data_IF_702859059210
#
_entry.id   IF_702859059210
#
_cell.length_a   1.000
_cell.length_b   1.000
_cell.length_c   1.000
_cell.angle_alpha   90.00
_cell.angle_beta   90.00
_cell.angle_gamma   90.00
#
_symmetry.space_group_name_H-M   'P 1'
#
loop_
_entity.id
_entity.type
_entity.pdbx_description
1 polymer ?
#
# COMPACT_ATOMS: atom_id res chain seq x y z
N UNK A 1 7.80 -3.23 -10.77
CA UNK A 1 7.11 -4.62 -10.99
C UNK A 1 5.92 -4.40 -9.37
N UNK A 2 6.03 -3.78 -8.19
CA UNK A 2 5.25 -3.86 -7.68
C UNK A 2 3.46 -2.94 -8.00
N UNK A 3 3.80 -2.17 -9.29
CA UNK A 3 2.87 -1.62 -9.82
C UNK A 3 1.83 -2.71 -10.56
N UNK A 4 2.85 -3.70 -11.03
CA UNK A 4 1.85 -4.66 -12.08
C UNK A 4 1.33 -5.37 -11.14
N UNK A 5 1.35 -5.87 -10.12
CA UNK A 5 1.22 -6.72 -8.91
C UNK A 5 -0.16 -6.02 -8.33
N UNK A 6 -0.13 -4.63 -8.13
CA UNK A 6 -1.16 -4.07 -6.96
C UNK A 6 -2.11 -3.26 -8.33
N UNK A 7 -2.21 -3.66 -9.54
CA UNK A 7 -2.75 -3.17 -10.67
C UNK A 7 -3.54 -4.58 -11.19
N UNK A 8 -3.04 -6.01 -10.97
CA UNK A 8 -3.51 -7.74 -11.10
C UNK A 8 -4.50 -7.78 -9.73
N UNK A 9 -4.22 -7.31 -8.58
CA UNK A 9 -4.94 -7.35 -7.72
C UNK A 9 -5.92 -6.67 -7.34
N UNK A 10 -5.96 -5.35 -7.58
CA UNK A 10 -7.30 -4.77 -8.06
C UNK A 10 -8.20 -6.01 -8.78
N UNK A 11 -7.87 -5.72 -9.82
CA UNK A 11 -8.25 -6.31 -11.25
C UNK A 11 -8.94 -7.86 -10.59
N UNK A 12 -8.26 -8.44 -10.08
CA UNK A 12 -8.95 -9.79 -8.87
C UNK A 12 -10.08 -9.19 -7.86
N UNK A 13 -10.00 -8.11 -7.50
CA UNK A 13 -10.82 -8.29 -6.48
C UNK A 13 -12.35 -7.43 -7.08
N UNK A 14 -12.55 -7.06 -8.24
CA UNK A 14 -13.35 -6.32 -8.89
C UNK A 14 -13.93 -7.59 -10.15
N UNK A 15 -13.27 -8.78 -10.04
CA UNK A 15 -13.40 -9.80 -11.30
C UNK A 15 -14.84 -10.55 -10.20
N UNK A 16 -15.04 -11.69 -11.01
CA UNK A 16 -16.21 -13.04 -10.87
C UNK A 16 -15.65 -13.67 -9.64
N UNK A 17 -14.51 -13.90 -9.71
CA UNK A 17 -13.56 -14.75 -8.53
C UNK A 17 -13.11 -13.83 -7.48
N UNK A 18 -13.68 -12.81 -7.08
CA UNK A 18 -13.26 -11.89 -6.05
C UNK A 18 -13.31 -12.34 -4.89
N UNK A 19 -12.01 -12.50 -3.97
CA UNK A 19 -11.96 -13.29 -2.69
C UNK A 19 -13.22 -12.63 -1.37
N UNK A 20 -13.78 -11.87 -1.64
CA UNK A 20 -14.67 -10.98 -0.72
C UNK A 20 -16.16 -11.81 -1.09
N UNK A 21 -16.49 -11.73 -2.07
CA UNK A 21 -17.42 -12.64 -2.47
C UNK A 21 -17.21 -14.24 -2.56
N UNK A 22 -16.57 -14.74 -4.06
CA UNK A 22 -16.54 -15.90 -4.10
C UNK A 22 -15.66 -16.71 -3.22
N UNK A 23 -14.39 -16.16 -2.75
CA UNK A 23 -13.65 -16.45 -1.39
C UNK A 23 -14.32 -16.86 -0.26
N UNK A 24 -15.13 -16.02 0.24
CA UNK A 24 -15.87 -15.63 1.72
C UNK A 24 -16.58 -17.17 1.21
N UNK A 25 -17.66 -17.28 0.44
CA UNK A 25 -18.69 -18.27 0.17
C UNK A 25 -18.22 -19.77 -0.15
N UNK A 26 -17.00 -19.81 -0.37
CA UNK A 26 -16.15 -21.25 -1.02
C UNK A 26 -15.15 -21.40 0.05
N UNK A 27 -14.48 -21.19 0.70
CA UNK A 27 -13.18 -21.00 1.94
C UNK A 27 -13.93 -20.79 3.10
N UNK A 28 -15.00 -19.87 3.06
CA UNK A 28 -15.42 -19.81 5.05
C UNK A 28 -15.07 -18.41 5.02
N UNK A 29 -15.37 -17.05 6.41
CA UNK A 29 -15.18 -16.21 6.54
C UNK A 29 -13.93 -15.52 6.79
N UNK A 30 -13.41 -16.55 7.73
CA UNK A 30 -12.11 -15.85 7.94
C UNK A 30 -10.99 -15.54 7.02
N UNK A 31 -11.01 -17.14 6.42
CA UNK A 31 -10.04 -17.37 5.11
C UNK A 31 -9.83 -16.50 3.99
N UNK A 32 -11.22 -16.06 3.19
CA UNK A 32 -11.81 -15.33 2.79
C UNK A 32 -11.44 -13.62 3.14
N UNK A 33 -11.45 -13.13 4.20
CA UNK A 33 -11.59 -11.79 5.01
C UNK A 33 -9.83 -12.03 4.53
N UNK A 34 -9.09 -12.24 5.11
CA UNK A 34 -8.10 -12.46 5.36
C UNK A 34 -7.42 -12.55 3.77
N UNK A 35 -7.56 -13.51 3.00
CA UNK A 35 -7.02 -13.72 1.57
C UNK A 35 -7.80 -12.08 1.23
N UNK A 36 -8.42 -11.21 1.01
CA UNK A 36 -9.23 -10.19 0.85
C UNK A 36 -8.85 -8.82 1.43
N UNK A 37 -7.61 -9.22 2.16
CA UNK A 37 -7.00 -7.56 2.33
C UNK A 37 -5.76 -7.82 1.32
N UNK A 38 -5.01 -8.33 0.61
CA UNK A 38 -4.45 -8.30 -1.03
C UNK A 38 -5.06 -7.59 -1.92
N UNK A 39 -5.83 -7.95 -2.65
CA UNK A 39 -6.16 -7.28 -3.31
C UNK A 39 -6.51 -5.86 -3.08
N UNK A 40 -6.75 -5.36 -1.76
CA UNK A 40 -7.38 -4.18 -1.72
C UNK A 40 -6.34 -3.14 -0.80
N UNK A 41 -4.63 -3.52 -1.38
CA UNK A 41 -3.41 -2.94 -0.74
C UNK A 41 -3.19 -1.58 -1.55
N UNK A 42 -3.66 -1.54 -2.68
CA UNK A 42 -3.99 -0.14 -3.53
C UNK A 42 -5.00 0.96 -2.94
N UNK A 43 -6.04 0.80 -2.09
CA UNK A 43 -6.71 1.59 -1.31
C UNK A 43 -5.81 2.32 -0.51
N UNK A 44 -4.75 1.56 0.28
CA UNK A 44 -4.15 2.09 1.68
C UNK A 44 -3.36 3.60 0.74
N UNK A 45 -3.22 3.84 -0.33
CA UNK A 45 -2.85 4.39 -0.81
C UNK A 45 -3.34 6.32 -0.19
N UNK A 46 -4.82 6.04 -0.38
CA UNK A 46 -5.47 6.93 0.24
C UNK A 46 -5.20 7.89 1.07
N UNK A 47 -5.24 7.08 2.32
CA UNK A 47 -4.78 7.53 3.58
C UNK A 47 -3.31 7.84 4.28
N UNK A 48 -2.80 7.15 3.28
CA UNK A 48 -1.36 7.80 3.29
C UNK A 48 -0.67 8.97 3.14
N UNK A 49 -1.47 9.21 1.70
CA UNK A 49 -1.11 10.54 0.66
C UNK A 49 -1.78 11.75 2.10
N UNK A 50 -2.85 11.49 2.12
CA UNK A 50 -4.21 12.24 3.53
C UNK A 50 -3.42 12.12 4.35
N UNK A 51 -3.18 11.75 5.18
CA UNK A 51 -2.20 11.56 6.50
C UNK A 51 -0.78 12.55 6.00
N UNK A 52 -0.59 12.10 4.91
CA UNK A 52 1.57 12.38 4.54
C UNK A 52 1.09 13.83 4.01
N UNK A 53 0.31 14.48 3.76
CA UNK A 53 0.09 15.76 3.35
C UNK A 53 -0.68 16.85 4.78
N UNK A 54 -1.33 16.36 5.39
CA UNK A 54 -2.17 16.82 6.55
C UNK A 54 -1.56 17.62 7.28
N UNK A 55 -0.10 16.96 7.92
CA UNK A 55 0.91 18.05 8.56
C UNK A 55 1.34 19.19 8.39
N UNK A 56 1.75 18.93 6.70
CA UNK A 56 2.42 20.41 5.92
C UNK A 56 1.58 21.40 5.22
N UNK A 57 0.30 20.66 5.07
CA UNK A 57 -0.85 22.04 5.09
C UNK A 57 -1.23 22.49 6.29
N UNK A 58 -1.24 21.80 7.55
CA UNK A 58 -1.97 22.11 8.78
C UNK A 58 -0.56 23.05 9.37
N UNK A 59 0.57 23.01 9.42
CA UNK A 59 1.77 23.91 9.48
C UNK A 59 1.77 25.13 8.60
N UNK A 60 1.30 25.44 7.38
CA UNK A 60 1.03 25.79 6.45
C UNK A 60 0.61 27.44 6.40
N UNK A 61 -0.78 26.64 7.12
CA UNK A 61 -2.05 27.44 7.87
C UNK A 61 -1.99 27.95 9.23
N UNK A 62 -1.19 27.82 10.08
CA UNK A 62 -1.02 27.93 11.64
C UNK A 62 -2.27 27.03 12.22
N UNK A 63 -2.46 25.85 12.05
CA UNK A 63 -3.50 25.02 12.23
C UNK A 63 -2.73 23.97 13.41
N UNK A 64 -3.04 23.69 14.58
CA UNK A 64 -2.78 22.06 15.11
C UNK A 64 -3.86 21.56 14.63
N UNK A 65 -3.24 20.42 14.31
CA UNK A 65 -3.79 18.73 13.74
C UNK A 65 -3.53 17.89 14.98
N UNK A 66 -2.95 17.56 15.83
CA UNK A 66 -3.03 16.98 17.46
C UNK A 66 -3.21 17.72 18.56
N UNK A 67 -4.32 16.97 19.24
CA UNK A 67 -4.41 17.91 20.83
C UNK A 67 -3.50 18.47 21.59
N UNK A 68 -3.83 19.23 22.44
CA UNK A 68 -3.19 19.95 23.40
C UNK A 68 -2.47 18.84 24.18
N UNK A 69 -1.28 18.82 25.08
CA UNK A 69 -0.93 17.89 25.56
C UNK A 69 -1.28 17.41 27.04
N UNK A 70 -2.04 18.71 27.59
CA UNK A 70 -2.83 19.07 28.61
C UNK A 70 -4.24 18.10 28.75
N UNK A 71 -4.83 17.64 27.46
CA UNK A 71 -5.89 17.15 26.88
C UNK A 71 -5.95 15.61 26.97
N UNK A 72 -6.72 15.02 27.97
CA UNK A 72 -6.21 13.64 28.48
C UNK A 72 -6.48 12.22 27.17
N UNK A 73 -7.13 13.16 25.83
CA UNK A 73 -6.97 12.21 24.35
C UNK A 73 -5.86 12.29 24.35
N UNK A 74 -4.68 13.48 24.60
CA UNK A 74 -3.42 13.03 23.50
C UNK A 74 -2.82 11.57 24.21
N UNK A 75 -2.66 11.59 25.38
CA UNK A 75 -2.28 10.06 26.44
C UNK A 75 -2.96 8.90 25.34
N UNK A 76 -4.12 9.26 25.24
CA UNK A 76 -4.72 7.81 24.22
C UNK A 76 -4.30 7.85 22.92
N UNK A 77 -3.91 9.08 22.02
CA UNK A 77 -3.43 8.81 20.92
C UNK A 77 -1.75 8.42 21.19
N UNK A 78 -1.35 8.51 22.06
CA UNK A 78 0.22 8.45 22.07
C UNK A 78 0.22 6.82 22.76
N UNK A 79 -0.95 6.47 23.22
CA UNK A 79 -0.94 4.62 23.60
C UNK A 79 -1.00 4.17 22.37
N UNK A 80 -1.60 4.53 21.56
CA UNK A 80 -2.29 3.91 20.17
C UNK A 80 -0.99 3.87 19.36
N UNK A 81 -0.64 4.97 19.31
CA UNK A 81 0.51 4.95 18.31
C UNK A 81 1.94 4.07 18.74
N UNK A 82 2.68 4.03 19.92
CA UNK A 82 3.43 3.11 20.32
C UNK A 82 2.66 1.73 20.55
N UNK A 83 1.54 1.47 20.99
CA UNK A 83 1.00 -0.07 21.05
C UNK A 83 0.97 -0.78 19.48
N UNK A 84 0.41 0.11 18.46
CA UNK A 84 0.77 -0.58 16.97
C UNK A 84 2.06 -0.74 16.15
N UNK A 85 2.68 0.21 16.74
CA UNK A 85 3.89 -0.11 16.08
C UNK A 85 4.73 -1.06 17.10
N UNK A 86 4.96 -0.98 18.56
CA UNK A 86 5.61 -1.72 19.26
C UNK A 86 5.03 -3.36 18.96
N UNK A 87 3.86 -3.76 18.75
CA UNK A 87 3.15 -5.22 18.16
C UNK A 87 3.79 -5.21 16.88
N UNK A 88 3.49 -4.59 15.94
CA UNK A 88 4.28 -4.53 14.56
C UNK A 88 5.60 -5.11 14.09
N UNK A 89 6.63 -4.27 15.39
CA UNK A 89 7.98 -4.49 15.85
C UNK A 89 7.99 -6.42 16.36
N UNK A 90 6.97 -6.66 17.31
CA UNK A 90 7.54 -7.42 18.30
C UNK A 90 6.89 -9.06 17.22
N UNK A 91 6.19 -8.30 16.30
CA UNK A 91 5.33 -9.61 15.55
C UNK A 91 6.78 -9.76 13.87
N UNK A 92 7.46 -9.19 13.65
CA UNK A 92 8.21 -9.08 12.80
C UNK A 92 9.43 -9.84 13.42
N UNK A 93 10.13 -9.29 14.66
CA UNK A 93 10.94 -10.53 15.53
C UNK A 93 10.86 -11.47 15.67
N UNK A 94 9.43 -12.15 16.44
CA UNK A 94 8.74 -13.18 16.10
C UNK A 94 8.84 -14.01 15.09
N UNK A 95 8.72 -13.46 13.90
CA UNK A 95 9.15 -14.17 12.81
C UNK A 95 10.46 -14.24 12.44
N UNK A 96 11.51 -14.30 13.45
CA UNK A 96 13.23 -13.68 12.85
C UNK A 96 13.47 -12.69 12.16
N UNK A 97 13.05 -11.89 12.19
CA UNK A 97 13.28 -10.76 11.18
C UNK A 97 13.71 -10.10 12.31
N UNK A 98 15.13 -8.91 11.37
CA UNK A 98 15.75 -7.98 12.57
C UNK A 98 15.36 -6.96 12.60
N UNK A 99 15.54 -6.01 13.59
CA UNK A 99 15.01 -4.72 13.91
C UNK A 99 15.49 -3.86 12.73
N UNK A 100 16.68 -3.62 11.95
CA UNK A 100 16.63 -3.05 11.33
C UNK A 100 16.15 -3.66 9.60
N UNK A 101 16.04 -4.33 9.18
CA UNK A 101 14.96 -5.37 8.23
C UNK A 101 13.64 -4.87 8.59
N UNK A 102 13.11 -4.61 9.65
CA UNK A 102 11.73 -4.12 9.68
C UNK A 102 11.74 -2.60 9.62
N UNK A 103 12.42 -1.93 10.04
CA UNK A 103 12.42 -0.42 9.83
C UNK A 103 12.68 0.01 8.34
N UNK A 104 13.20 -1.04 7.43
CA UNK A 104 13.46 -0.68 6.07
C UNK A 104 11.86 -1.23 5.12
N UNK A 105 11.82 -2.29 6.30
CA UNK A 105 10.04 -2.68 5.89
C UNK A 105 8.96 -1.47 5.62
N UNK A 106 9.44 -1.05 6.86
CA UNK A 106 7.99 -0.07 7.21
C UNK A 106 8.60 1.14 6.00
N UNK A 107 10.12 1.71 6.06
CA UNK A 107 10.25 2.71 5.07
C UNK A 107 9.39 2.37 3.40
N UNK A 108 9.61 1.06 3.42
CA UNK A 108 9.41 1.17 1.53
C UNK A 108 8.24 0.46 1.38
N UNK A 109 7.13 0.22 2.62
CA UNK A 109 5.60 0.38 2.40
C UNK A 109 5.31 1.83 2.09
N UNK A 110 5.54 2.31 3.08
CA UNK A 110 5.39 3.91 2.65
C UNK A 110 5.90 4.56 1.38
N UNK A 111 7.15 4.17 0.87
CA UNK A 111 7.47 4.50 -0.54
C UNK A 111 6.39 4.00 -1.38
N UNK A 112 6.23 2.35 -1.47
CA UNK A 112 5.24 1.77 -2.29
C UNK A 112 4.05 2.97 -1.96
N UNK A 113 3.30 2.90 -0.94
CA UNK A 113 2.32 3.37 -0.56
C UNK A 113 2.05 4.88 -2.11
N UNK A 114 2.58 5.94 -1.88
CA UNK A 114 3.01 6.59 -1.96
C UNK A 114 3.66 7.17 -4.08
N UNK A 115 3.80 5.82 -3.82
CA UNK A 115 4.24 5.42 -5.74
C UNK A 115 3.72 4.25 -6.50
N UNK A 116 3.38 3.44 -6.11
CA UNK A 116 3.18 2.01 -6.85
C UNK A 116 1.56 1.98 -6.53
N UNK A 117 1.17 1.89 -5.51
CA UNK A 117 -0.34 2.05 -4.81
C UNK A 117 -0.85 3.12 -5.36
N UNK A 118 -0.80 4.42 -5.46
CA UNK A 118 -1.41 5.73 -6.03
C UNK A 118 -1.11 5.24 -7.67
N UNK A 119 -0.24 4.80 -8.32
CA UNK A 119 -0.38 5.06 -9.91
C UNK A 119 -1.45 3.71 -10.31
N UNK A 120 -0.96 2.57 -9.77
CA UNK A 120 -1.96 1.71 -9.98
C UNK A 120 -3.42 1.96 -9.55
N UNK A 121 -3.70 3.02 -8.57
CA UNK A 121 -5.15 3.18 -8.18
C UNK A 121 -5.60 3.78 -9.26
N UNK A 122 -5.15 4.81 -9.68
CA UNK A 122 -5.25 5.95 -10.49
C UNK A 122 -5.65 5.16 -12.28
N UNK A 123 -4.83 4.13 -12.52
CA UNK A 123 -4.64 3.64 -13.74
C UNK A 123 -5.69 2.27 -13.90
N UNK A 124 -6.20 2.11 -12.61
CA UNK A 124 -7.05 0.86 -12.64
C UNK A 124 -8.79 1.67 -12.48
N UNK A 125 -8.85 2.89 -12.20
CA UNK A 125 -9.60 3.54 -11.89
C UNK A 125 -10.47 4.22 -13.82
N UNK A 126 -8.74 4.53 -14.05
CA UNK A 126 -8.77 5.19 -15.62
C UNK A 126 -9.68 3.96 -16.52
N UNK A 127 -8.88 2.90 -16.72
CA UNK A 127 -9.60 1.53 -17.12
C UNK A 127 -10.76 1.30 -16.99
N UNK A 128 -11.70 1.03 -15.38
CA UNK A 128 -13.05 1.26 -15.22
C UNK A 128 -13.75 1.83 -16.11
N UNK A 129 -13.70 3.53 -15.75
CA UNK A 129 -14.25 3.92 -16.43
C UNK A 129 -14.31 4.63 -17.96
N UNK A 130 -13.18 3.74 -18.58
CA UNK A 130 -13.43 3.26 -20.05
C UNK A 130 -12.44 4.71 -21.00
N UNK A 131 -11.78 5.50 -19.74
CA UNK A 131 -11.08 6.76 -20.11
C UNK A 131 -9.31 6.27 -21.09
N UNK A 132 -8.98 5.39 -21.22
CA UNK A 132 -7.58 5.10 -21.32
C UNK A 132 -7.13 3.04 -21.08
N UNK A 133 -6.88 2.95 -21.82
CA UNK A 133 -6.59 1.56 -22.00
C UNK A 133 -5.08 1.47 -21.72
N UNK A 134 -4.54 2.04 -20.69
CA UNK A 134 -2.63 1.82 -20.74
C UNK A 134 -2.30 0.67 -21.30
N UNK A 135 -1.72 0.07 -22.56
CA UNK A 135 -1.23 -0.72 -22.57
C UNK A 135 -0.01 -1.31 -22.68
N UNK A 136 0.01 -2.74 -21.90
CA UNK A 136 1.40 -3.18 -20.76
C UNK A 136 2.62 -3.14 -21.93
N UNK A 137 3.24 -1.92 -21.36
CA UNK A 137 4.51 -1.58 -22.07
C UNK A 137 5.25 -2.65 -21.91
N UNK A 138 6.10 -4.13 -22.18
CA UNK A 138 6.98 -5.18 -21.54
C UNK A 138 8.46 -4.00 -22.39
N UNK A 139 9.01 -3.42 -21.54
CA UNK A 139 10.72 -3.27 -21.40
C UNK A 139 11.12 -4.79 -21.84
N UNK A 140 11.18 -4.55 -23.31
CA UNK A 140 12.25 -5.92 -23.58
C UNK A 140 13.65 -6.07 -22.77
N UNK A 141 13.91 -6.90 -22.09
CA UNK A 141 15.59 -7.45 -21.75
C UNK A 141 16.02 -7.73 -22.78
N UNK A 142 15.92 -7.35 -24.24
CA UNK A 142 17.47 -7.85 -25.11
C UNK A 142 18.31 -7.13 -24.97
N UNK A 143 19.32 -6.96 -24.17
CA UNK A 143 20.48 -6.35 -24.53
C UNK A 143 20.85 -5.68 -25.49
N UNK A 144 20.96 -4.73 -25.85
CA UNK A 144 22.10 -4.23 -26.94
C UNK A 144 23.88 -4.60 -27.16
N UNK A 145 23.62 -5.59 -26.26
CA UNK A 145 24.85 -6.18 -26.21
C UNK A 145 25.56 -7.27 -26.88
N UNK A 146 24.69 -7.76 -28.14
CA UNK A 146 25.33 -8.17 -29.07
C UNK A 146 25.05 -7.60 -30.34
N UNK A 147 24.59 -6.36 -30.43
CA UNK A 147 25.39 -5.41 -31.55
C UNK A 147 26.37 -4.61 -31.72
N UNK A 148 27.09 -4.75 -30.59
CA UNK A 148 28.55 -4.31 -30.47
C UNK A 148 29.18 -5.45 -30.40
N UNK A 149 29.45 -6.39 -31.08
CA UNK A 149 30.22 -7.81 -31.18
C UNK A 149 30.46 -7.80 -32.73
N UNK A 150 30.04 -6.81 -33.90
CA UNK A 150 30.14 -7.15 -35.08
C UNK A 150 30.18 -6.09 -35.79
N UNK A 151 31.00 -4.74 -34.83
CA UNK A 151 31.39 -3.64 -35.58
C UNK A 151 33.19 -3.57 -35.51
#
# INVERSE_FOLDING_TARGET
QQKRWCIGLLEMAFSRYSPLTYGIKSVGLVIGVGYSQNPFWAFWSIPIIVYGLLPQLALFYGISVFPKASNPWFWLYMFLFFGAYAQDLLDFVLEGGSYRRWWNDQRMWLIRGFTSYLFSFIEFTLKILNISTLGFNITSKTNDDEEQSKR
#
